data_IF_841617621148
#
_entry.id   IF_841617621148
#
_cell.length_a   1.000
_cell.length_b   1.000
_cell.length_c   1.000
_cell.angle_alpha   90.00
_cell.angle_beta   90.00
_cell.angle_gamma   90.00
#
_symmetry.space_group_name_H-M   'P 1'
#
loop_
_entity.id
_entity.type
_entity.pdbx_description
1 polymer ?
#
# COMPACT_ATOMS: atom_id res chain seq x y z
N UNK A 1 -54.64 -2.26 -54.13
CA UNK A 1 -54.46 -3.22 -53.90
C UNK A 1 -53.23 -3.74 -53.90
N UNK A 2 -51.70 -3.83 -53.00
CA UNK A 2 -50.47 -4.35 -53.20
C UNK A 2 -49.57 -3.14 -53.89
N UNK A 3 -48.47 -2.53 -52.95
CA UNK A 3 -47.53 -1.86 -52.91
C UNK A 3 -46.05 -2.71 -52.83
N UNK A 4 -45.15 -2.67 -53.90
CA UNK A 4 -44.08 -3.42 -54.05
C UNK A 4 -42.98 -2.71 -53.43
N UNK A 5 -42.64 -3.63 -52.11
CA UNK A 5 -41.41 -3.41 -51.13
C UNK A 5 -40.33 -3.47 -52.35
N UNK A 6 -38.99 -2.27 -52.49
CA UNK A 6 -37.95 -2.86 -52.39
C UNK A 6 -36.82 -2.57 -51.70
N UNK A 7 -36.32 -4.02 -51.89
CA UNK A 7 -35.50 -4.55 -50.84
C UNK A 7 -34.03 -3.42 -51.33
N UNK A 8 -33.59 -3.12 -50.33
CA UNK A 8 -31.88 -2.36 -50.66
C UNK A 8 -30.86 -3.46 -49.60
N UNK A 9 -29.76 -3.80 -50.26
CA UNK A 9 -28.81 -4.65 -49.05
C UNK A 9 -28.06 -3.56 -48.56
N UNK A 10 -28.32 -4.02 -46.97
CA UNK A 10 -26.88 -2.85 -46.25
C UNK A 10 -25.08 -3.77 -46.09
N UNK A 11 -24.41 -3.13 -46.81
CA UNK A 11 -23.12 -3.59 -46.99
C UNK A 11 -22.53 -2.73 -45.96
N UNK A 12 -22.31 -2.78 -44.78
CA UNK A 12 -21.41 -2.06 -43.80
C UNK A 12 -19.72 -2.08 -44.19
N UNK A 13 -19.44 -1.30 -44.99
CA UNK A 13 -18.16 -0.83 -44.63
C UNK A 13 -17.20 -0.48 -43.64
N UNK A 14 -16.47 -0.62 -42.99
CA UNK A 14 -15.53 0.24 -42.00
C UNK A 14 -14.88 0.93 -42.67
N UNK A 15 -15.37 2.89 -42.43
CA UNK A 15 -14.56 3.45 -42.63
C UNK A 15 -13.88 4.13 -41.61
N UNK A 16 -13.06 4.06 -41.94
CA UNK A 16 -11.75 5.02 -41.30
C UNK A 16 -11.91 6.51 -41.40
N UNK A 17 -12.16 7.08 -40.35
CA UNK A 17 -11.85 8.94 -40.73
C UNK A 17 -10.65 8.98 -39.39
N UNK A 18 -9.75 9.92 -40.18
CA UNK A 18 -9.05 10.48 -39.51
C UNK A 18 -9.02 12.12 -38.95
N UNK A 19 -9.11 12.24 -37.63
CA UNK A 19 -9.50 13.69 -37.52
C UNK A 19 -8.34 14.52 -36.74
N UNK A 20 -7.83 15.48 -37.60
CA UNK A 20 -6.45 16.46 -37.28
C UNK A 20 -7.29 17.73 -36.18
N UNK A 21 -6.91 18.08 -35.03
CA UNK A 21 -6.67 19.36 -34.82
C UNK A 21 -7.54 19.27 -33.05
N UNK A 22 -6.58 19.97 -32.10
CA UNK A 22 -6.00 21.16 -32.18
C UNK A 22 -5.00 21.28 -30.90
N UNK A 23 -4.48 22.05 -31.16
CA UNK A 23 -2.94 21.73 -29.64
C UNK A 23 -3.61 22.76 -28.26
N UNK A 24 -3.40 21.93 -27.06
CA UNK A 24 -3.50 22.65 -26.05
C UNK A 24 -2.35 22.96 -25.40
N UNK A 25 -2.33 24.12 -24.95
CA UNK A 25 -1.69 25.22 -24.14
C UNK A 25 -1.55 24.94 -22.98
N UNK A 26 -0.34 24.28 -22.23
CA UNK A 26 0.47 24.69 -21.77
C UNK A 26 -0.66 24.62 -19.87
N UNK A 27 0.23 23.25 -18.84
CA UNK A 27 0.57 23.62 -17.94
C UNK A 27 2.14 23.09 -17.43
N UNK A 28 2.43 23.49 -17.44
CA UNK A 28 3.90 23.15 -16.39
C UNK A 28 3.23 23.12 -15.02
N UNK A 29 3.81 21.93 -14.06
CA UNK A 29 3.69 21.68 -12.94
C UNK A 29 4.78 21.25 -12.42
N UNK A 30 5.77 21.95 -12.49
CA UNK A 30 6.53 22.51 -11.72
C UNK A 30 6.32 22.42 -10.22
N UNK A 31 7.19 21.25 -9.44
CA UNK A 31 6.97 21.02 -8.14
C UNK A 31 5.81 21.10 -7.21
N UNK A 32 5.69 19.92 -6.57
CA UNK A 32 4.41 19.91 -5.20
C UNK A 32 4.97 18.19 -4.63
N UNK A 33 5.88 18.51 -3.74
CA UNK A 33 5.94 17.47 -2.52
C UNK A 33 6.70 16.63 -2.31
N UNK A 34 7.85 16.09 -2.06
CA UNK A 34 7.86 14.54 -1.43
C UNK A 34 7.47 14.69 -0.04
N UNK A 35 6.45 14.34 -0.43
CA UNK A 35 5.49 13.71 0.87
C UNK A 35 4.51 12.51 0.22
N UNK A 36 4.82 11.35 -0.50
CA UNK A 36 3.61 10.38 -0.36
C UNK A 36 3.49 9.31 0.86
N UNK A 37 2.32 10.49 0.96
CA UNK A 37 1.58 10.10 2.39
C UNK A 37 0.73 8.82 2.08
N UNK A 38 0.75 7.52 2.94
CA UNK A 38 0.26 6.81 3.04
C UNK A 38 -1.04 6.51 2.09
N UNK A 39 -0.58 6.11 0.54
CA UNK A 39 -1.23 5.75 -0.48
C UNK A 39 -2.29 5.19 -0.21
N UNK A 40 -3.83 5.69 -0.38
CA UNK A 40 -4.76 4.44 -0.56
C UNK A 40 -4.76 4.06 -1.78
N UNK A 41 -5.10 3.06 -1.83
CA UNK A 41 -5.04 1.75 -3.21
C UNK A 41 -6.38 1.20 -3.21
N UNK A 42 -7.42 1.94 -4.57
CA UNK A 42 -8.40 0.93 -4.97
C UNK A 42 -7.87 -0.22 -5.27
N UNK A 43 -8.75 -1.30 -5.24
CA UNK A 43 -8.75 -2.43 -5.78
C UNK A 43 -9.88 -3.13 -4.76
N UNK A 44 -10.08 -4.66 -5.04
CA UNK A 44 -10.77 -5.83 -4.83
C UNK A 44 -10.64 -6.36 -4.25
N UNK A 45 -11.60 -6.75 -3.02
CA UNK A 45 -11.27 -7.65 -2.21
C UNK A 45 -12.21 -9.02 -2.60
N UNK A 46 -11.40 -10.05 -2.22
CA UNK A 46 -11.95 -11.52 -2.17
C UNK A 46 -12.48 -11.87 -0.45
N UNK A 47 -12.38 -13.15 -0.95
CA UNK A 47 -12.54 -13.94 0.63
C UNK A 47 -12.65 -15.14 0.48
N UNK A 48 -11.60 -15.87 1.69
CA UNK A 48 -11.14 -17.31 2.07
C UNK A 48 -11.36 -17.68 3.24
N UNK A 49 -11.65 -18.94 3.57
CA UNK A 49 -12.00 -20.13 4.65
C UNK A 49 -10.29 -20.19 4.94
N UNK A 50 -9.64 -19.38 4.84
CA UNK A 50 -8.06 -19.25 5.24
C UNK A 50 -7.38 -21.09 4.70
N UNK A 51 -6.37 -21.22 4.74
CA UNK A 51 -5.40 -22.20 4.54
C UNK A 51 -4.42 -22.86 5.58
N UNK A 52 -4.32 -24.17 5.55
CA UNK A 52 -3.53 -24.71 6.93
C UNK A 52 -2.05 -23.71 6.69
N UNK A 53 -1.45 -23.13 6.04
CA UNK A 53 0.09 -22.79 6.04
C UNK A 53 -0.03 -21.28 5.25
N UNK A 54 0.93 -20.53 5.96
CA UNK A 54 0.78 -18.95 5.05
C UNK A 54 2.12 -18.38 4.94
N UNK A 55 1.95 -17.91 3.50
CA UNK A 55 3.80 -17.64 3.45
C UNK A 55 4.78 -16.67 4.36
N UNK A 56 3.42 -15.90 5.28
CA UNK A 56 4.14 -15.53 6.32
C UNK A 56 4.24 -15.95 7.79
N UNK A 57 4.24 -17.43 7.95
CA UNK A 57 4.22 -18.47 9.31
C UNK A 57 2.96 -17.52 9.95
N UNK A 58 1.69 -16.80 9.71
CA UNK A 58 0.68 -16.41 10.35
C UNK A 58 0.03 -16.65 10.48
N UNK A 59 -0.72 -17.98 11.45
CA UNK A 59 -2.14 -18.46 10.82
C UNK A 59 -3.46 -17.64 10.64
N UNK A 60 -4.57 -17.50 9.53
CA UNK A 60 -5.45 -17.03 9.47
C UNK A 60 -6.27 -16.91 10.70
N UNK A 61 -6.26 -17.57 11.62
CA UNK A 61 -6.82 -17.49 13.15
C UNK A 61 -5.96 -16.38 13.70
N UNK A 62 -5.53 -15.77 13.67
CA UNK A 62 -4.90 -14.61 13.85
C UNK A 62 -5.51 -13.20 14.25
N UNK A 63 -5.89 -12.61 15.07
CA UNK A 63 -6.37 -11.03 14.90
C UNK A 63 -7.77 -10.96 14.95
N UNK A 64 -8.11 -12.65 15.83
CA UNK A 64 -9.80 -13.01 15.50
C UNK A 64 -10.14 -12.88 14.49
N UNK A 65 -9.35 -13.64 13.06
CA UNK A 65 -9.65 -13.95 11.83
C UNK A 65 -9.71 -12.79 11.25
N UNK A 66 -9.63 -11.25 11.81
CA UNK A 66 -9.20 -10.57 10.92
C UNK A 66 -7.88 -10.02 10.17
N UNK A 67 -7.81 -11.04 9.05
CA UNK A 67 -6.50 -11.45 8.35
C UNK A 67 -6.66 -11.47 6.83
N UNK A 68 -5.84 -11.03 6.28
CA UNK A 68 -6.03 -10.88 4.46
C UNK A 68 -4.57 -11.63 3.92
N UNK A 69 -4.82 -12.11 2.66
CA UNK A 69 -3.39 -12.27 1.91
C UNK A 69 -3.54 -11.24 1.01
N UNK A 70 -1.99 -10.64 0.42
CA UNK A 70 -1.84 -9.74 -0.50
C UNK A 70 -1.18 -10.29 -1.66
N UNK A 71 -1.13 -9.58 -2.56
CA UNK A 71 -0.13 -10.33 -3.67
C UNK A 71 1.30 -9.72 -3.52
N UNK A 72 2.14 -10.82 -4.04
CA UNK A 72 3.61 -11.11 -3.31
C UNK A 72 4.17 -9.91 -3.72
N UNK A 73 3.82 -9.02 -4.77
CA UNK A 73 4.80 -7.92 -5.30
C UNK A 73 4.17 -6.59 -4.77
N UNK A 74 2.65 -6.75 -4.29
CA UNK A 74 2.03 -5.63 -3.39
C UNK A 74 3.04 -4.98 -1.82
N UNK A 75 3.34 -3.42 -1.80
CA UNK A 75 3.72 -3.07 -1.02
C UNK A 75 3.97 -3.57 0.44
N UNK A 76 2.80 -4.43 0.34
CA UNK A 76 2.48 -4.45 2.34
C UNK A 76 3.27 -5.94 2.63
N UNK A 77 3.93 -5.66 3.91
CA UNK A 77 4.48 -6.83 4.84
C UNK A 77 3.85 -7.73 5.19
N UNK A 78 4.58 -9.20 5.86
CA UNK A 78 4.12 -9.67 6.66
C UNK A 78 3.39 -9.19 8.23
N UNK A 79 2.29 -9.47 8.71
CA UNK A 79 2.16 -8.98 10.22
C UNK A 79 1.59 -7.20 10.48
N UNK A 80 1.57 -6.78 9.12
CA UNK A 80 1.66 -5.30 8.89
C UNK A 80 0.04 -5.19 8.87
N UNK A 81 -0.89 -3.97 9.33
CA UNK A 81 -2.28 -4.05 9.60
C UNK A 81 -2.31 -3.02 8.14
N UNK A 82 -3.73 -3.45 7.73
CA UNK A 82 -4.16 -2.73 6.60
C UNK A 82 -6.02 -2.06 6.88
N UNK A 83 -6.03 -1.04 6.63
CA UNK A 83 -7.36 -0.70 6.84
C UNK A 83 -7.80 -0.71 5.36
N UNK A 84 -9.02 -1.77 5.52
CA UNK A 84 -10.03 -1.86 4.06
C UNK A 84 -11.68 -1.43 3.96
N UNK A 85 -11.58 -0.41 3.42
CA UNK A 85 -13.07 0.38 3.49
C UNK A 85 -13.85 0.14 2.34
N UNK A 86 -15.33 -0.33 2.20
CA UNK A 86 -15.79 -0.92 0.95
C UNK A 86 -16.32 0.34 0.14
N UNK A 87 -16.33 0.75 -0.94
CA UNK A 87 -16.78 1.13 -2.00
C UNK A 87 -18.14 1.44 -2.29
N UNK A 88 -18.81 0.33 -1.21
CA UNK A 88 -20.26 0.36 -1.87
C UNK A 88 -21.08 0.70 -0.38
N UNK A 89 -20.25 0.82 0.30
CA UNK A 89 -21.35 1.42 1.57
C UNK A 89 -20.26 2.59 2.53
N UNK A 90 -20.37 3.83 2.10
CA UNK A 90 -19.65 4.98 3.61
C UNK A 90 -19.84 4.72 4.54
N UNK A 91 -18.53 4.31 5.55
CA UNK A 91 -18.12 4.19 6.52
C UNK A 91 -18.15 2.79 7.37
N UNK A 92 -18.11 1.72 6.33
CA UNK A 92 -17.69 0.86 6.52
C UNK A 92 -16.22 0.60 6.46
N UNK A 93 -15.64 0.08 7.34
CA UNK A 93 -14.14 0.39 7.87
C UNK A 93 -14.04 -1.23 8.29
N UNK A 94 -12.99 -2.02 8.61
CA UNK A 94 -12.14 -2.76 9.13
C UNK A 94 -10.93 -2.71 9.03
N UNK A 95 -10.17 -3.07 9.98
CA UNK A 95 -8.39 -3.36 10.65
C UNK A 95 -8.02 -4.80 9.80
N UNK A 96 -7.48 -5.10 9.02
CA UNK A 96 -7.00 -6.33 9.18
C UNK A 96 -5.27 -6.46 8.68
N UNK A 97 -4.86 -8.33 9.52
CA UNK A 97 -3.40 -8.11 9.31
C UNK A 97 -3.01 -8.90 8.04
N UNK A 98 -1.66 -8.57 7.30
CA UNK A 98 -1.14 -9.34 6.60
C UNK A 98 -0.67 -10.45 6.92
N UNK A 99 -1.41 -11.88 6.93
CA UNK A 99 -0.99 -13.41 6.98
C UNK A 99 -0.29 -13.73 5.69
N UNK A 100 -0.63 -13.78 4.54
CA UNK A 100 0.12 -14.37 3.61
C UNK A 100 0.35 -13.36 2.14
N UNK A 101 0.98 -14.50 1.09
CA UNK A 101 1.01 -13.63 -0.10
C UNK A 101 0.81 -14.80 -1.02
N UNK A 102 -0.02 -14.04 -2.15
CA UNK A 102 -0.18 -15.23 -3.18
C UNK A 102 0.57 -14.62 -4.22
N UNK A 103 1.16 -15.36 -5.02
CA UNK A 103 1.45 -15.46 -6.49
C UNK A 103 0.29 -15.03 -7.75
N UNK A 104 0.75 -14.12 -8.38
CA UNK A 104 -0.35 -14.24 -9.49
C UNK A 104 -1.34 -12.83 -8.93
N UNK A 105 -1.69 -12.91 -7.98
CA UNK A 105 -2.53 -11.97 -7.45
C UNK A 105 -2.36 -10.62 -7.59
N UNK A 106 -3.73 -9.71 -8.02
CA UNK A 106 -3.18 -8.23 -8.88
C UNK A 106 -2.62 -7.36 -7.39
N UNK A 107 -1.80 -6.55 -7.54
CA UNK A 107 -1.26 -6.07 -6.40
C UNK A 107 -2.19 -4.68 -5.71
N UNK A 108 -3.10 -4.64 -6.32
CA UNK A 108 -4.24 -3.94 -5.60
C UNK A 108 -5.26 -4.65 -5.05
N UNK A 109 -5.40 -6.13 -5.16
CA UNK A 109 -6.25 -6.86 -4.80
C UNK A 109 -5.76 -7.24 -3.59
N UNK A 110 -6.96 -7.90 -2.68
CA UNK A 110 -6.73 -8.04 -1.05
C UNK A 110 -7.45 -9.58 -1.17
N UNK A 111 -7.56 -10.52 -0.67
CA UNK A 111 -7.91 -11.73 -0.15
C UNK A 111 -8.34 -11.72 1.45
N UNK A 112 -9.43 -11.34 1.81
CA UNK A 112 -9.81 -11.56 3.43
C UNK A 112 -9.79 -12.72 3.61
N UNK A 113 -9.80 -12.85 5.38
CA UNK A 113 -11.05 -14.53 5.67
C UNK A 113 -12.32 -14.12 5.59
N UNK A 114 -13.17 -14.63 5.58
CA UNK A 114 -14.56 -14.96 5.51
C UNK A 114 -15.18 -13.82 6.26
N UNK A 115 -15.20 -14.15 7.82
CA UNK A 115 -15.00 -12.98 8.96
C UNK A 115 -14.60 -11.97 8.67
N UNK A 116 -13.20 -11.45 8.13
CA UNK A 116 -13.13 -10.07 7.64
C UNK A 116 -13.96 -9.30 6.20
N UNK A 117 -14.11 -9.94 5.35
CA UNK A 117 -14.93 -10.06 4.63
C UNK A 117 -16.30 -9.63 4.84
N UNK A 118 -17.02 -10.64 5.80
CA UNK A 118 -18.59 -10.18 6.49
C UNK A 118 -18.48 -9.25 7.43
N UNK A 119 -17.61 -8.38 7.93
CA UNK A 119 -17.42 -7.69 9.07
C UNK A 119 -17.14 -6.22 8.46
N UNK A 120 -16.90 -5.89 7.07
CA UNK A 120 -17.20 -5.23 6.03
C UNK A 120 -18.06 -5.00 5.68
N UNK A 121 -19.30 -5.63 5.68
CA UNK A 121 -20.40 -5.60 5.29
C UNK A 121 -21.10 -6.23 4.17
N UNK A 122 -19.89 -6.93 3.75
CA UNK A 122 -19.97 -7.48 2.21
C UNK A 122 -20.84 -8.89 2.17
N UNK A 123 -21.76 -8.96 1.05
CA UNK A 123 -22.40 -10.83 1.23
C UNK A 123 -21.62 -11.53 0.64
N UNK A 124 -21.29 -12.57 1.24
CA UNK A 124 -19.94 -13.69 1.05
C UNK A 124 -20.76 -14.36 -0.74
N UNK A 125 -22.28 -14.31 -0.91
CA UNK A 125 -22.47 -14.88 -2.24
C UNK A 125 -21.83 -13.39 -3.53
N UNK A 126 -21.48 -12.86 -3.13
CA UNK A 126 -20.98 -11.42 -4.32
C UNK A 126 -19.34 -11.90 -4.72
N UNK A 127 -18.89 -12.54 -3.71
CA UNK A 127 -17.56 -13.21 -4.28
C UNK A 127 -16.28 -12.42 -3.92
N UNK A 128 -16.55 -11.09 -4.29
CA UNK A 128 -15.89 -9.75 -4.69
C UNK A 128 -16.28 -8.08 -4.88
N UNK A 129 -15.94 -7.42 -4.58
CA UNK A 129 -16.07 -6.10 -3.43
C UNK A 129 -14.92 -4.98 -4.29
N UNK A 130 -15.05 -3.90 -4.31
CA UNK A 130 -14.54 -2.50 -4.69
C UNK A 130 -14.03 -2.37 -3.53
N UNK A 131 -12.79 -1.90 -3.17
CA UNK A 131 -12.31 -1.61 -1.90
C UNK A 131 -11.65 -0.48 -1.86
N UNK A 132 -11.00 0.33 -0.82
CA UNK A 132 -9.82 1.42 -0.69
C UNK A 132 -8.87 0.54 0.78
N UNK A 133 -7.83 -0.07 -0.16
CA UNK A 133 -6.50 -0.44 1.04
C UNK A 133 -5.62 1.03 1.36
N UNK A 134 -5.69 0.70 2.39
CA UNK A 134 -5.02 1.95 3.33
C UNK A 134 -3.95 1.29 3.86
N UNK A 135 -2.43 1.45 4.11
CA UNK A 135 -2.02 1.07 5.22
C UNK A 135 -2.43 2.24 6.62
N UNK A 136 -2.90 1.23 7.53
CA UNK A 136 -2.57 1.40 9.10
C UNK A 136 -0.92 1.84 9.37
N UNK A 137 -0.70 2.90 9.26
CA UNK A 137 0.62 3.19 10.54
C UNK A 137 0.22 2.64 11.62
N UNK A 138 1.55 1.99 12.47
CA UNK A 138 0.39 1.07 13.96
C UNK A 138 0.61 2.07 14.38
N UNK A 139 -1.06 2.38 15.03
CA UNK A 139 -1.34 3.75 16.10
C UNK A 139 -0.96 2.74 17.25
N UNK A 140 0.45 2.62 17.72
CA UNK A 140 -0.06 2.36 19.29
C UNK A 140 1.87 2.71 19.43
N UNK A 141 2.05 4.06 19.36
CA UNK A 141 3.45 4.41 19.39
C UNK A 141 4.10 4.20 17.85
N UNK A 142 3.03 5.08 17.51
CA UNK A 142 3.75 5.44 16.21
C UNK A 142 5.27 5.72 16.27
N UNK A 143 6.40 4.89 16.22
CA UNK A 143 8.25 5.06 15.80
C UNK A 143 8.36 5.98 14.91
N UNK A 144 9.20 6.64 14.65
CA UNK A 144 10.02 7.63 13.46
C UNK A 144 10.23 6.56 12.11
N UNK A 145 9.86 5.12 12.21
CA UNK A 145 10.56 4.05 11.17
C UNK A 145 10.18 4.49 9.99
N UNK A 146 8.98 4.47 9.78
CA UNK A 146 8.51 4.72 8.53
C UNK A 146 9.25 6.38 8.09
N UNK A 147 8.99 6.74 8.20
CA UNK A 147 9.55 8.27 8.15
C UNK A 147 11.46 8.39 7.60
N UNK A 148 11.89 7.77 8.57
CA UNK A 148 13.32 7.25 8.81
C UNK A 148 13.71 6.27 7.44
N UNK A 149 13.08 5.67 6.90
CA UNK A 149 12.91 4.37 6.06
C UNK A 149 12.86 5.76 4.86
N UNK A 150 11.88 6.50 4.64
CA UNK A 150 11.58 7.24 3.34
C UNK A 150 13.16 8.21 3.12
N UNK A 151 13.38 8.50 4.31
CA UNK A 151 14.59 9.52 4.19
C UNK A 151 15.95 7.94 3.75
N UNK A 152 15.97 7.45 4.53
CA UNK A 152 16.69 5.93 3.75
C UNK A 152 16.84 5.99 1.97
N UNK A 153 16.03 5.61 1.93
CA UNK A 153 15.96 5.39 0.46
C UNK A 153 15.82 6.89 -0.69
N UNK A 154 15.72 7.94 -0.38
CA UNK A 154 16.15 9.19 -0.78
C UNK A 154 17.89 9.87 -0.53
N UNK A 155 18.30 9.13 0.62
CA UNK A 155 19.85 9.42 0.66
C UNK A 155 20.66 7.83 -0.24
N UNK A 156 20.28 6.96 -0.42
CA UNK A 156 20.69 5.57 -1.10
C UNK A 156 20.10 5.24 -2.07
N UNK A 157 20.08 6.17 -3.20
CA UNK A 157 19.00 5.94 -4.44
C UNK A 157 19.86 4.66 -5.16
N UNK A 158 19.28 3.41 -5.50
CA UNK A 158 19.78 2.23 -6.19
C UNK A 158 19.78 1.43 -4.81
N UNK A 159 19.74 1.45 -4.10
CA UNK A 159 20.22 0.19 -3.06
C UNK A 159 18.34 0.20 -2.35
N UNK A 160 18.26 -1.81 -2.28
CA UNK A 160 16.93 -1.44 -1.20
C UNK A 160 17.78 -1.81 -0.36
N UNK A 161 16.26 -1.80 0.62
CA UNK A 161 16.15 -2.43 2.07
C UNK A 161 15.93 -2.96 2.24
N UNK A 162 16.75 -4.45 2.95
CA UNK A 162 16.94 -5.82 2.65
C UNK A 162 16.48 -6.02 4.29
N UNK A 163 16.47 -5.38 5.37
CA UNK A 163 16.28 -5.54 6.86
C UNK A 163 16.37 -3.95 7.20
N UNK A 164 15.50 -3.79 8.38
CA UNK A 164 15.62 -2.90 9.37
C UNK A 164 15.69 -3.29 10.84
N UNK A 165 15.71 -2.31 11.85
CA UNK A 165 15.31 -2.68 13.38
C UNK A 165 15.98 -0.84 13.92
N UNK A 166 14.96 -1.19 15.04
CA UNK A 166 15.49 -0.26 15.89
C UNK A 166 16.76 -0.55 16.79
N UNK A 167 17.49 -0.03 17.41
CA UNK A 167 18.11 0.04 17.75
C UNK A 167 18.44 0.66 18.67
N UNK A 168 17.92 1.80 19.28
CA UNK A 168 17.80 2.56 20.35
C UNK A 168 16.74 3.85 20.44
N UNK A 169 16.28 4.07 21.74
CA UNK A 169 14.99 4.54 21.92
C UNK A 169 15.77 5.29 23.33
N UNK A 170 15.65 6.26 23.32
CA UNK A 170 16.51 7.30 24.74
C UNK A 170 15.59 8.71 24.75
N UNK A 171 14.96 9.04 25.54
CA UNK A 171 15.03 10.39 26.16
C UNK A 171 15.60 10.94 26.48
N UNK A 172 15.94 12.22 25.42
CA UNK A 172 17.14 13.34 25.86
C UNK A 172 16.65 14.57 26.88
N UNK A 173 15.71 14.65 27.08
CA UNK A 173 14.95 15.34 27.95
C UNK A 173 13.29 15.12 27.99
N UNK A 174 12.77 15.55 28.66
CA UNK A 174 11.05 15.53 28.89
C UNK A 174 10.22 15.85 27.73
N UNK A 175 10.59 16.68 26.78
CA UNK A 175 9.82 16.53 25.77
C UNK A 175 10.87 16.25 24.08
N UNK A 176 11.99 15.85 24.57
CA UNK A 176 12.69 15.25 23.45
C UNK A 176 12.94 13.64 23.68
N UNK A 177 12.70 13.38 22.16
CA UNK A 177 13.51 11.55 22.46
C UNK A 177 14.52 11.39 20.84
N UNK A 178 15.09 10.34 21.53
CA UNK A 178 15.69 10.62 20.28
C UNK A 178 15.37 8.84 19.79
N UNK A 179 15.10 8.65 18.92
CA UNK A 179 14.78 6.66 18.40
C UNK A 179 16.40 7.06 16.89
N UNK A 180 17.09 5.70 16.82
CA UNK A 180 18.16 5.42 16.18
C UNK A 180 17.42 3.75 15.91
N UNK A 181 17.96 3.93 14.45
CA UNK A 181 17.54 2.39 13.50
C UNK A 181 18.46 2.39 12.43
N UNK A 182 18.89 1.12 12.64
CA UNK A 182 20.00 0.57 11.69
C UNK A 182 18.96 -0.45 10.26
N UNK A 183 19.85 0.20 9.04
CA UNK A 183 19.08 -0.60 8.01
C UNK A 183 20.38 -1.24 6.96
N UNK A 184 19.95 -2.46 6.66
CA UNK A 184 20.84 -3.19 5.90
C UNK A 184 20.48 -2.77 3.94
N UNK A 185 21.14 -2.08 3.57
CA UNK A 185 21.01 -1.40 2.41
C UNK A 185 21.83 -2.48 1.18
N UNK A 186 21.05 -3.49 0.07
CA UNK A 186 22.06 -3.42 -0.63
C UNK A 186 21.42 -3.03 -1.98
N UNK A 187 22.59 -3.19 -3.06
CA UNK A 187 22.93 -2.30 -4.49
C UNK A 187 23.38 -4.04 -5.42
N UNK A 188 22.98 -3.90 -6.54
CA UNK A 188 23.78 -5.29 -7.23
C UNK A 188 25.84 -5.30 -6.69
N UNK A 189 25.91 -4.34 -6.31
CA UNK A 189 27.34 -4.40 -5.98
C UNK A 189 28.01 -4.72 -4.97
N UNK A 190 26.72 -4.18 -3.78
CA UNK A 190 27.63 -4.34 -2.34
C UNK A 190 26.20 -4.41 -1.43
N UNK A 191 26.60 -4.50 0.04
CA UNK A 191 25.52 -4.85 1.22
C UNK A 191 26.05 -3.88 1.89
N UNK A 192 25.77 -2.73 2.43
CA UNK A 192 26.20 -1.62 3.47
C UNK A 192 24.99 -1.90 4.51
N UNK A 193 25.61 -1.19 6.32
CA UNK A 193 24.83 -1.03 7.31
C UNK A 193 25.01 0.69 7.63
N UNK A 194 23.80 0.74 7.23
CA UNK A 194 23.47 2.43 7.77
C UNK A 194 22.54 2.98 9.13
N UNK A 195 22.71 4.00 10.30
CA UNK A 195 22.03 4.42 10.99
C UNK A 195 21.72 5.17 10.76
N UNK A 196 20.17 5.52 11.13
CA UNK A 196 19.17 6.80 10.94
C UNK A 196 18.77 7.08 12.34
N UNK A 197 19.17 7.89 13.06
CA UNK A 197 18.39 9.01 14.06
C UNK A 197 17.89 10.07 13.77
N UNK A 198 16.64 9.82 14.43
CA UNK A 198 15.71 11.37 14.71
C UNK A 198 15.49 11.34 15.76
N UNK A 199 15.39 13.26 16.62
CA UNK A 199 15.29 13.61 17.70
C UNK A 199 14.01 14.16 17.25
N UNK A 200 13.28 14.59 18.23
CA UNK A 200 11.39 14.59 17.62
C UNK A 200 11.01 15.34 19.46
N UNK A 201 10.04 16.19 19.35
CA UNK A 201 9.51 16.90 20.43
C UNK A 201 8.15 15.74 20.54
N UNK A 202 8.46 15.11 21.84
CA UNK A 202 7.06 14.36 22.16
C UNK A 202 5.87 14.88 22.10
N UNK A 203 5.50 16.12 22.89
CA UNK A 203 4.34 16.90 22.92
C UNK A 203 4.16 17.54 21.39
N UNK A 204 4.57 17.46 21.15
CA UNK A 204 4.34 18.27 19.34
C UNK A 204 4.36 17.05 18.14
N UNK A 205 4.67 15.90 18.54
CA UNK A 205 5.25 15.17 17.34
C UNK A 205 6.07 16.11 16.19
N UNK A 206 7.08 17.05 16.72
CA UNK A 206 8.00 17.57 15.71
C UNK A 206 9.45 17.55 15.46
N UNK A 207 9.55 16.85 14.43
CA UNK A 207 11.22 16.38 14.14
C UNK A 207 12.13 18.05 15.00
N UNK A 208 12.82 17.64 15.60
CA UNK A 208 13.78 18.38 16.18
C UNK A 208 15.57 18.64 15.47
N UNK A 209 15.49 17.07 14.80
CA UNK A 209 16.88 17.59 14.29
C UNK A 209 16.88 15.52 13.90
N UNK A 210 17.54 15.13 12.55
CA UNK A 210 17.81 13.89 12.04
C UNK A 210 19.42 13.78 11.67
N UNK A 211 19.86 12.62 11.52
CA UNK A 211 20.91 12.05 11.09
C UNK A 211 20.94 10.82 10.58
N UNK A 212 21.58 10.76 9.26
CA UNK A 212 22.08 9.29 8.47
C UNK A 212 23.87 9.11 8.71
N UNK A 213 24.19 8.09 9.30
CA UNK A 213 25.89 7.51 9.37
C UNK A 213 25.97 6.18 8.61
N UNK A 214 26.92 6.15 8.10
CA UNK A 214 27.36 4.70 7.64
C UNK A 214 27.89 4.00 8.43
N UNK A 215 27.64 2.77 8.91
CA UNK A 215 28.13 2.30 9.88
C UNK A 215 28.89 1.13 9.49
N UNK A 216 30.63 0.82 9.63
CA UNK A 216 31.68 -0.38 9.24
C UNK A 216 31.00 -1.40 10.21
#
# INVERSE_FOLDING_TARGET
MFYPYSYMPNTSQYVNQPYRGQPYYDYDHSASSSMERQRRVRGQATWTDGGAATRCGIPWSENRFMTAAVATNAPYRCGERLRIRTLAAPGNEISVMVVDKITGYPQTNVNLHRNAFEALGANINEGVIDVEVIPEADSEQEGWDSYVLGMMQTAYPGYNVINYQEVEKRQLSPQQTRETYEFQLQSPQEQITVRGSVIYNQRTNRVVSFDIKEVD
#
